data_IF_056422677650
#
_entry.id   IF_056422677650
#
_cell.length_a   1.000
_cell.length_b   1.000
_cell.length_c   1.000
_cell.angle_alpha   90.00
_cell.angle_beta   90.00
_cell.angle_gamma   90.00
#
_symmetry.space_group_name_H-M   'P 1'
#
loop_
_entity.id
_entity.type
_entity.pdbx_description
1 polymer ?
#
# COMPACT_ATOMS: atom_id res chain seq x y z
N UNK A 1 59.79 37.14 28.87
CA UNK A 1 57.91 36.25 28.58
C UNK A 1 57.46 37.12 27.90
N UNK A 2 57.02 36.41 26.47
CA UNK A 2 56.39 37.54 25.90
C UNK A 2 54.55 36.90 25.78
N UNK A 3 54.00 38.38 26.31
CA UNK A 3 52.66 38.02 26.54
C UNK A 3 52.02 37.75 25.18
N UNK A 4 50.92 36.56 25.13
CA UNK A 4 50.65 35.94 23.95
C UNK A 4 49.25 36.56 23.87
N UNK A 5 48.84 37.66 22.52
CA UNK A 5 47.67 38.50 22.43
C UNK A 5 46.87 37.29 21.81
N UNK A 6 45.41 37.40 22.98
CA UNK A 6 44.56 36.64 22.35
C UNK A 6 43.59 37.19 21.35
N UNK A 7 43.34 37.03 20.33
CA UNK A 7 42.82 37.35 18.97
C UNK A 7 41.53 37.39 19.55
N UNK A 8 40.38 38.37 19.83
CA UNK A 8 38.90 38.55 19.67
C UNK A 8 38.64 38.29 18.55
N UNK A 9 37.95 36.64 18.60
CA UNK A 9 36.85 36.79 17.20
C UNK A 9 35.68 37.36 17.71
N UNK A 10 35.12 38.61 16.68
CA UNK A 10 33.99 39.25 16.63
C UNK A 10 33.43 37.93 15.58
N UNK A 11 32.35 37.62 16.92
CA UNK A 11 31.09 36.83 15.80
C UNK A 11 30.03 37.54 15.74
N UNK A 12 29.83 37.91 13.60
CA UNK A 12 29.25 38.24 13.72
C UNK A 12 28.08 37.87 13.98
N UNK A 13 26.77 38.47 14.49
CA UNK A 13 25.80 37.93 14.65
C UNK A 13 24.98 37.86 13.44
N UNK A 14 24.37 36.60 12.82
CA UNK A 14 23.74 36.28 12.05
C UNK A 14 22.43 37.41 11.90
N UNK A 15 22.20 37.85 10.79
CA UNK A 15 20.86 38.88 11.15
C UNK A 15 19.77 37.70 11.58
N UNK A 16 19.07 38.11 12.58
CA UNK A 16 18.05 37.06 12.93
C UNK A 16 16.71 37.90 12.29
N UNK A 17 16.62 37.01 10.94
CA UNK A 17 15.35 37.53 9.68
C UNK A 17 14.11 36.81 10.46
N UNK A 18 13.24 37.51 11.17
CA UNK A 18 11.88 37.62 12.16
C UNK A 18 11.36 37.72 10.81
N UNK A 19 10.62 36.74 9.69
CA UNK A 19 9.46 36.77 9.08
C UNK A 19 8.03 36.65 10.06
N UNK A 20 7.66 37.83 10.59
CA UNK A 20 6.63 37.32 11.50
C UNK A 20 5.51 37.03 10.57
N UNK A 21 5.15 37.26 9.17
CA UNK A 21 3.79 36.96 8.07
C UNK A 21 4.59 36.35 7.15
N UNK A 22 3.95 35.45 6.78
CA UNK A 22 3.85 34.16 5.27
C UNK A 22 2.72 34.64 4.76
N UNK A 23 1.70 36.23 5.01
CA UNK A 23 0.95 36.21 3.87
C UNK A 23 1.53 36.18 2.38
N UNK A 24 2.39 36.63 2.00
CA UNK A 24 2.74 37.21 0.81
C UNK A 24 3.21 35.60 0.01
N UNK A 25 3.69 34.41 0.95
CA UNK A 25 3.25 33.29 0.75
C UNK A 25 2.20 32.99 0.36
N UNK A 26 1.26 32.91 1.17
CA UNK A 26 -0.59 32.90 1.10
C UNK A 26 -1.15 32.91 -0.19
N UNK A 27 -0.62 34.29 -0.35
CA UNK A 27 -1.31 34.94 -1.59
C UNK A 27 -0.54 34.41 -2.76
N UNK A 28 0.38 34.16 -2.93
CA UNK A 28 0.97 33.20 -4.07
C UNK A 28 0.35 32.47 -4.26
N UNK A 29 0.40 31.41 -3.06
CA UNK A 29 -0.67 30.16 -3.30
C UNK A 29 -1.73 29.91 -4.04
N UNK A 30 -2.85 31.13 -2.94
CA UNK A 30 -3.98 31.17 -4.06
C UNK A 30 -4.17 31.57 -4.85
N UNK A 31 -3.24 32.17 -5.41
CA UNK A 31 -3.03 32.93 -6.72
C UNK A 31 -2.85 31.85 -8.28
N UNK A 32 -2.03 31.09 -7.44
CA UNK A 32 -1.42 29.74 -8.15
C UNK A 32 -2.59 28.64 -8.06
N UNK A 33 -3.40 28.20 -6.95
CA UNK A 33 -4.30 27.46 -6.63
C UNK A 33 -5.56 28.15 -6.10
N UNK A 34 -6.31 28.91 -6.58
CA UNK A 34 -7.89 29.26 -6.25
C UNK A 34 -8.41 28.53 -5.30
N UNK A 35 -8.15 26.84 -5.46
CA UNK A 35 -8.99 25.80 -5.10
C UNK A 35 -8.45 25.35 -3.80
N UNK A 36 -7.15 25.82 -3.49
CA UNK A 36 -6.75 24.72 -2.07
C UNK A 36 -6.98 25.56 -0.88
N UNK A 37 -7.59 25.20 0.16
CA UNK A 37 -7.54 25.45 1.24
C UNK A 37 -6.62 25.57 2.64
N UNK A 38 -6.16 26.90 2.66
CA UNK A 38 -4.66 26.50 3.06
C UNK A 38 -5.46 26.70 5.16
N UNK A 39 -5.08 25.86 5.64
CA UNK A 39 -5.62 25.82 7.07
C UNK A 39 -5.00 26.58 7.95
N UNK A 40 -5.84 27.20 8.49
CA UNK A 40 -4.99 28.36 9.48
C UNK A 40 -4.36 28.28 10.86
N UNK A 41 -5.10 26.40 11.44
CA UNK A 41 -4.78 25.49 12.75
C UNK A 41 -4.38 24.55 11.76
N UNK A 42 -2.98 23.84 12.77
CA UNK A 42 -2.71 22.36 12.73
C UNK A 42 -4.29 21.64 12.92
N UNK A 43 -3.77 20.52 12.17
CA UNK A 43 -5.01 19.66 12.46
C UNK A 43 -4.80 18.97 13.38
N UNK A 44 -5.89 18.62 14.89
CA UNK A 44 -5.07 17.78 15.72
C UNK A 44 -4.67 16.64 15.02
N UNK A 45 -3.42 16.29 16.52
CA UNK A 45 -2.57 15.05 16.36
C UNK A 45 -3.58 13.93 16.21
N UNK A 46 -4.08 13.65 16.92
CA UNK A 46 -5.20 12.07 16.33
C UNK A 46 -5.29 12.47 15.27
N UNK A 47 -6.14 13.16 14.72
CA UNK A 47 -6.91 13.67 13.29
C UNK A 47 -5.55 13.20 12.13
N UNK A 48 -4.61 13.69 12.41
CA UNK A 48 -2.93 13.84 11.81
C UNK A 48 -2.75 12.62 11.53
N UNK A 49 -2.72 12.08 12.33
CA UNK A 49 -2.03 10.32 12.77
C UNK A 49 -3.10 9.43 12.21
N UNK A 50 -4.58 9.51 11.68
CA UNK A 50 -5.38 8.95 11.02
C UNK A 50 -5.36 9.32 9.81
N UNK A 51 -5.07 10.38 9.18
CA UNK A 51 -4.85 10.89 7.83
C UNK A 51 -3.66 10.17 7.63
N UNK A 52 -2.35 10.15 8.10
CA UNK A 52 -1.16 9.56 7.86
C UNK A 52 -1.45 8.12 7.75
N UNK A 53 -1.61 7.48 8.59
CA UNK A 53 -2.15 6.21 8.47
C UNK A 53 -2.77 5.64 7.08
N UNK A 54 -3.96 5.97 6.90
CA UNK A 54 -4.55 6.09 5.71
C UNK A 54 -3.79 6.60 4.76
N UNK A 55 -3.26 7.27 4.73
CA UNK A 55 -2.49 7.62 3.07
C UNK A 55 -0.93 6.63 3.16
N UNK A 56 -0.59 6.14 4.18
CA UNK A 56 0.16 5.49 3.80
C UNK A 56 -0.27 3.97 3.24
N UNK A 57 -1.64 3.91 3.89
CA UNK A 57 -2.27 2.24 3.51
C UNK A 57 -2.30 2.48 2.18
N UNK A 58 -3.20 3.43 1.30
CA UNK A 58 -3.31 3.97 -0.02
C UNK A 58 -2.24 3.35 -0.90
N UNK A 59 -0.57 4.01 -0.37
CA UNK A 59 0.30 3.89 -1.17
C UNK A 59 0.84 1.98 -1.09
N UNK A 60 0.18 1.47 -0.08
CA UNK A 60 0.82 0.34 0.21
C UNK A 60 -0.22 -0.50 -0.98
N UNK A 61 -1.37 -0.26 -1.00
CA UNK A 61 -2.37 -0.87 -2.17
C UNK A 61 -2.09 -0.68 -3.30
N UNK A 62 -2.88 -1.30 -3.85
CA UNK A 62 -2.21 -1.60 -5.58
C UNK A 62 -3.66 -2.16 -6.28
N UNK A 63 -4.03 -1.81 -7.58
CA UNK A 63 -5.13 -2.90 -8.23
C UNK A 63 -5.38 -4.43 -8.00
N UNK A 64 -4.25 -4.73 -7.86
CA UNK A 64 -4.41 -6.31 -7.67
C UNK A 64 -2.90 -5.73 -7.11
N UNK A 65 -3.67 -6.77 -5.62
CA UNK A 65 -2.73 -7.03 -4.22
C UNK A 65 -2.50 -8.65 -3.95
N UNK A 66 -0.93 -8.79 -3.78
CA UNK A 66 -0.78 -10.10 -3.21
C UNK A 66 -0.63 -9.94 -1.65
N UNK A 67 -1.16 -10.77 -0.95
CA UNK A 67 -0.91 -10.86 0.38
C UNK A 67 0.48 -11.91 0.65
N UNK A 68 1.12 -11.54 1.17
CA UNK A 68 2.45 -12.14 2.15
C UNK A 68 2.40 -12.41 3.49
N UNK A 69 2.53 -13.24 3.78
CA UNK A 69 2.33 -13.59 5.50
C UNK A 69 3.90 -14.19 6.14
N UNK A 70 4.53 -15.00 5.94
CA UNK A 70 5.68 -15.51 7.21
C UNK A 70 6.44 -16.39 6.23
N UNK A 71 6.28 -15.82 4.76
CA UNK A 71 6.95 -16.49 3.45
C UNK A 71 8.73 -16.75 4.05
N UNK A 72 9.07 -17.34 3.41
CA UNK A 72 10.85 -17.76 3.95
C UNK A 72 11.37 -16.51 2.35
N UNK A 73 12.41 -16.45 2.33
CA UNK A 73 13.17 -15.18 1.13
C UNK A 73 12.37 -16.00 0.01
N UNK A 74 12.45 -16.90 -0.57
CA UNK A 74 12.57 -17.60 -1.51
C UNK A 74 10.93 -17.61 -2.15
N UNK A 75 10.52 -17.97 -1.19
CA UNK A 75 8.75 -18.28 -1.27
C UNK A 75 7.97 -16.36 -1.64
N UNK A 76 8.97 -15.32 -0.89
CA UNK A 76 8.23 -13.85 -0.79
C UNK A 76 9.03 -13.33 -2.48
N UNK A 77 9.97 -14.32 -2.85
CA UNK A 77 11.15 -13.53 -3.51
C UNK A 77 9.99 -13.92 -5.26
N UNK A 78 9.45 -14.87 -4.92
CA UNK A 78 8.31 -15.97 -5.94
C UNK A 78 7.08 -15.16 -5.93
N UNK A 79 6.71 -14.92 -5.17
CA UNK A 79 5.96 -13.55 -4.76
C UNK A 79 6.03 -11.89 -5.50
N UNK A 80 7.22 -11.59 -5.06
CA UNK A 80 7.50 -10.40 -5.64
C UNK A 80 7.71 -10.76 -7.57
N UNK A 81 8.18 -11.53 -8.01
CA UNK A 81 8.34 -11.70 -9.46
C UNK A 81 7.12 -12.25 -10.32
N UNK A 82 5.81 -12.58 -9.31
CA UNK A 82 4.45 -12.81 -9.92
C UNK A 82 3.60 -11.19 -9.71
N UNK A 83 3.92 -10.77 -8.85
CA UNK A 83 3.51 -8.94 -8.72
C UNK A 83 4.33 -8.43 -9.57
N UNK A 84 5.20 -8.43 -10.28
CA UNK A 84 6.48 -7.76 -11.39
C UNK A 84 5.50 -8.25 -12.23
N UNK A 85 5.50 -9.05 -12.86
CA UNK A 85 4.57 -10.12 -14.36
C UNK A 85 3.17 -9.86 -14.23
N UNK A 86 2.58 -9.36 -13.11
CA UNK A 86 1.28 -8.73 -13.26
C UNK A 86 1.19 -7.36 -13.19
N UNK A 87 2.27 -6.54 -12.97
CA UNK A 87 2.32 -5.56 -13.63
C UNK A 87 2.44 -5.00 -14.82
N UNK A 88 3.37 -5.81 -15.42
CA UNK A 88 3.35 -6.06 -17.10
C UNK A 88 2.90 -6.25 -18.13
N UNK A 89 1.90 -7.18 -17.32
CA UNK A 89 0.84 -7.83 -18.41
C UNK A 89 -0.10 -7.60 -17.82
N UNK A 90 -0.84 -6.48 -16.87
CA UNK A 90 -2.47 -6.40 -16.62
C UNK A 90 -2.22 -4.96 -16.10
N UNK A 91 -2.52 -5.09 -14.46
CA UNK A 91 -2.59 -4.00 -13.98
C UNK A 91 -1.65 -3.90 -12.83
N UNK A 92 -1.28 -2.18 -11.93
CA UNK A 92 -0.18 -2.38 -11.08
C UNK A 92 -0.48 -3.43 -9.80
N UNK A 93 0.57 -3.92 -9.53
CA UNK A 93 0.65 -4.78 -8.54
C UNK A 93 1.50 -5.02 -7.59
N UNK A 94 1.10 -5.34 -6.32
CA UNK A 94 2.14 -5.30 -5.11
C UNK A 94 1.79 -6.17 -4.12
N UNK A 95 3.25 -6.64 -3.71
CA UNK A 95 2.97 -7.81 -2.42
C UNK A 95 3.03 -7.07 -1.33
N UNK A 96 2.12 -7.46 0.18
CA UNK A 96 1.97 -6.58 0.81
C UNK A 96 1.92 -7.50 2.05
N UNK A 97 2.74 -6.96 2.89
CA UNK A 97 2.28 -7.93 4.61
C UNK A 97 1.35 -8.31 4.71
N UNK A 98 0.45 -9.15 5.14
CA UNK A 98 -0.70 -9.31 5.76
C UNK A 98 -0.61 -9.46 7.09
N UNK A 99 0.39 -9.05 7.87
CA UNK A 99 0.57 -9.55 9.12
C UNK A 99 0.76 -8.20 9.56
N UNK A 100 1.41 -6.83 8.98
CA UNK A 100 1.57 -5.41 8.98
C UNK A 100 -0.34 -5.05 9.38
N UNK A 101 -1.29 -4.94 8.47
CA UNK A 101 -2.06 -5.02 8.64
C UNK A 101 -3.17 -5.42 9.44
N UNK A 102 -3.11 -7.10 9.69
CA UNK A 102 -3.52 -7.63 10.99
C UNK A 102 -3.21 -6.76 12.50
N UNK A 103 -1.69 -6.79 12.92
CA UNK A 103 -1.17 -5.86 13.83
C UNK A 103 -1.64 -4.69 14.04
N UNK A 104 -2.08 -3.48 12.77
CA UNK A 104 -2.95 -2.58 13.03
C UNK A 104 -4.43 -2.81 13.01
N UNK A 105 -4.79 -3.80 12.80
CA UNK A 105 -6.41 -3.79 13.04
C UNK A 105 -7.04 -2.69 11.67
N UNK A 106 -6.43 -2.74 10.51
CA UNK A 106 -6.69 -1.91 9.94
C UNK A 106 -6.79 -2.41 8.43
N UNK A 107 -7.79 -3.41 8.64
CA UNK A 107 -8.23 -4.18 7.10
C UNK A 107 -9.31 -3.55 6.52
N UNK A 108 -10.33 -3.16 7.37
CA UNK A 108 -11.50 -2.30 6.73
C UNK A 108 -10.89 -1.07 5.82
N UNK A 109 -10.08 -0.53 6.66
CA UNK A 109 -9.60 1.01 5.54
C UNK A 109 -8.65 0.20 4.43
N UNK A 110 -8.35 -1.11 4.84
CA UNK A 110 -6.65 -1.15 3.59
C UNK A 110 -8.16 -1.95 1.86
N UNK A 111 -8.75 -2.58 2.41
CA UNK A 111 -9.70 -2.93 1.83
C UNK A 111 -11.16 -2.22 1.17
N UNK A 112 -10.68 -0.73 1.36
CA UNK A 112 -11.57 0.54 0.65
C UNK A 112 -10.70 1.19 -0.10
N UNK A 113 -9.73 0.72 -0.38
CA UNK A 113 -9.06 0.92 -1.37
C UNK A 113 -9.44 0.56 -2.48
N UNK A 114 -8.79 1.38 -3.75
CA UNK A 114 -9.18 0.61 -5.64
C UNK A 114 -8.57 -0.49 -5.92
N UNK A 115 -8.75 -1.73 -4.80
CA UNK A 115 -8.52 -2.83 -5.18
C UNK A 115 -9.25 -3.59 -5.86
N UNK A 116 -8.79 -4.37 -6.63
CA UNK A 116 -9.75 -5.18 -8.18
C UNK A 116 -9.71 -6.57 -7.66
N UNK A 117 -8.12 -6.90 -7.47
CA UNK A 117 -8.05 -8.31 -6.89
C UNK A 117 -7.55 -8.52 -6.05
N UNK A 118 -7.78 -9.83 -5.07
CA UNK A 118 -6.35 -9.91 -3.86
C UNK A 118 -6.02 -11.27 -4.31
N UNK A 119 -4.85 -11.53 -4.33
CA UNK A 119 -3.92 -13.13 -3.88
C UNK A 119 -3.85 -13.18 -2.82
N UNK A 120 -4.11 -14.66 -2.40
CA UNK A 120 -3.04 -14.91 -0.97
C UNK A 120 -3.12 -16.31 -1.23
N UNK A 121 -1.77 -17.29 -0.89
CA UNK A 121 -2.02 -17.97 -0.35
C UNK A 121 -3.44 -19.12 0.46
N UNK A 122 -3.36 -20.26 -0.12
CA UNK A 122 -4.84 -20.86 0.10
C UNK A 122 -4.79 -20.83 1.61
N UNK A 123 -4.33 -21.73 2.55
CA UNK A 123 -4.70 -21.97 3.36
C UNK A 123 -4.54 -20.33 4.69
N UNK A 124 -3.01 -19.87 4.40
CA UNK A 124 -2.46 -18.80 5.13
C UNK A 124 -3.91 -17.41 5.55
N UNK A 125 -4.90 -17.70 4.77
CA UNK A 125 -5.79 -16.54 5.30
C UNK A 125 -6.57 -16.71 6.41
N UNK A 126 -6.33 -18.25 6.63
CA UNK A 126 -7.18 -18.73 7.78
C UNK A 126 -6.74 -18.44 9.13
N UNK A 127 -5.12 -17.89 9.11
CA UNK A 127 -4.15 -17.93 9.94
C UNK A 127 -4.67 -16.55 11.05
N UNK A 128 -5.31 -15.38 10.17
CA UNK A 128 -5.30 -14.56 10.62
C UNK A 128 -6.67 -14.09 10.94
N UNK A 129 -7.19 -13.79 12.32
CA UNK A 129 -8.35 -13.71 12.81
C UNK A 129 -9.60 -12.58 12.69
N UNK A 130 -8.60 -11.55 12.15
CA UNK A 130 -9.68 -10.38 11.56
C UNK A 130 -9.85 -10.18 10.08
N UNK A 131 -8.68 -10.86 9.11
CA UNK A 131 -9.08 -11.10 7.90
C UNK A 131 -9.77 -12.47 7.95
N UNK A 132 -9.82 -13.08 8.47
CA UNK A 132 -10.81 -14.70 8.28
C UNK A 132 -12.22 -14.02 8.31
N UNK A 133 -12.20 -13.18 9.59
CA UNK A 133 -14.23 -12.39 9.69
C UNK A 133 -14.48 -11.77 8.50
N UNK A 134 -13.16 -11.23 7.65
CA UNK A 134 -13.51 -10.65 6.12
C UNK A 134 -13.85 -11.89 4.94
N UNK A 135 -13.46 -12.90 5.34
CA UNK A 135 -13.37 -13.84 4.11
C UNK A 135 -15.44 -14.59 3.89
N UNK A 136 -15.80 -14.63 3.15
CA UNK A 136 -16.68 -14.93 1.94
C UNK A 136 -16.80 -15.88 0.82
N UNK A 137 -17.34 -16.98 1.09
CA UNK A 137 -17.76 -17.94 -0.26
C UNK A 137 -19.01 -18.12 -0.43
N UNK A 138 -19.14 -17.76 -1.83
CA UNK A 138 -20.57 -18.10 -2.48
C UNK A 138 -20.07 -19.64 -3.46
N UNK A 139 -20.74 -20.60 -2.60
CA UNK A 139 -20.48 -22.06 -3.05
C UNK A 139 -21.35 -22.15 -4.09
N UNK A 140 -22.64 -21.42 -4.41
CA UNK A 140 -22.91 -21.58 -5.86
C UNK A 140 -22.79 -21.42 -6.74
N UNK A 141 -21.29 -20.42 -6.67
CA UNK A 141 -20.58 -19.82 -7.67
C UNK A 141 -19.17 -20.08 -7.77
N UNK A 142 -18.37 -20.89 -6.64
CA UNK A 142 -17.45 -21.03 -6.11
C UNK A 142 -16.46 -20.00 -6.42
N UNK A 143 -17.03 -19.05 -5.65
CA UNK A 143 -16.40 -17.56 -5.60
C UNK A 143 -16.27 -17.39 -4.51
N UNK A 144 -14.90 -16.84 -4.31
CA UNK A 144 -14.05 -16.23 -2.55
C UNK A 144 -13.94 -15.25 -3.07
N UNK A 145 -14.06 -14.32 -1.71
CA UNK A 145 -13.80 -12.43 -1.26
C UNK A 145 -13.36 -12.19 -0.22
N UNK A 146 -12.75 -11.29 -0.16
CA UNK A 146 -12.76 -10.86 0.99
C UNK A 146 -13.31 -9.49 1.01
N UNK A 147 -14.02 -9.28 2.09
CA UNK A 147 -15.84 -8.18 2.03
C UNK A 147 -16.18 -8.85 0.45
N UNK A 148 -15.89 -7.49 -0.22
CA UNK A 148 -16.72 -7.55 -1.73
C UNK A 148 -15.69 -7.74 -2.55
N UNK A 149 -14.24 -7.99 -2.37
CA UNK A 149 -13.16 -7.72 -3.20
C UNK A 149 -13.09 -9.27 -3.55
N UNK A 150 -12.78 -9.45 -5.27
CA UNK A 150 -12.41 -11.19 -5.46
C UNK A 150 -11.43 -11.64 -4.98
N UNK A 151 -11.34 -13.29 -4.34
CA UNK A 151 -10.26 -13.12 -4.02
C UNK A 151 -9.57 -14.66 -4.51
N UNK A 152 -8.58 -14.67 -5.08
CA UNK A 152 -7.88 -15.81 -5.53
C UNK A 152 -7.02 -16.60 -5.06
N UNK A 153 -7.43 -17.64 -4.31
CA UNK A 153 -6.12 -18.40 -3.48
C UNK A 153 -4.92 -19.45 -4.54
N UNK A 154 -3.73 -18.82 -4.20
CA UNK A 154 -3.09 -19.64 -4.96
C UNK A 154 -2.45 -20.92 -3.93
N UNK A 155 -2.27 -22.07 -4.92
CA UNK A 155 -1.78 -23.21 -4.47
C UNK A 155 -0.19 -22.99 -3.65
N UNK A 156 -0.36 -24.02 -3.49
CA UNK A 156 1.37 -23.94 -2.50
C UNK A 156 2.45 -23.58 -3.18
N UNK A 157 3.12 -22.36 -3.19
CA UNK A 157 4.30 -22.00 -3.74
C UNK A 157 5.31 -22.72 -4.14
N UNK A 158 5.86 -23.63 -3.20
CA UNK A 158 6.58 -25.02 -3.17
C UNK A 158 6.25 -25.38 -4.26
N UNK A 159 5.01 -25.87 -4.93
CA UNK A 159 4.90 -26.68 -5.92
C UNK A 159 5.57 -25.93 -7.31
N UNK A 160 5.58 -24.52 -7.23
CA UNK A 160 5.59 -24.15 -8.22
C UNK A 160 7.36 -23.60 -8.38
N UNK A 161 8.28 -23.49 -7.50
CA UNK A 161 9.40 -23.87 -7.07
C UNK A 161 9.95 -25.01 -7.65
N UNK A 162 9.29 -26.66 -7.26
CA UNK A 162 9.68 -27.90 -7.67
C UNK A 162 9.80 -27.89 -9.15
N UNK A 163 8.41 -27.45 -9.46
CA UNK A 163 8.03 -27.80 -10.96
C UNK A 163 7.51 -26.58 -11.79
N UNK A 164 8.29 -25.99 -12.37
CA UNK A 164 8.50 -24.63 -12.96
C UNK A 164 7.55 -24.63 -14.40
N UNK A 165 7.31 -26.00 -14.66
CA UNK A 165 5.80 -26.08 -15.42
C UNK A 165 4.90 -25.67 -15.39
N UNK A 166 4.15 -25.48 -14.03
CA UNK A 166 3.13 -25.14 -13.44
C UNK A 166 3.13 -23.92 -13.57
N UNK A 167 4.21 -23.02 -13.67
CA UNK A 167 3.94 -21.76 -13.88
C UNK A 167 2.61 -21.23 -14.62
N UNK A 168 2.99 -21.71 -16.13
CA UNK A 168 2.61 -21.48 -17.08
C UNK A 168 0.89 -21.54 -16.63
N UNK A 169 0.43 -22.70 -16.45
CA UNK A 169 -1.19 -22.90 -15.45
C UNK A 169 -1.38 -22.02 -14.64
N UNK A 170 -0.73 -21.54 -13.78
CA UNK A 170 -0.61 -20.68 -12.43
C UNK A 170 -0.88 -19.20 -13.65
N UNK A 171 -0.51 -18.89 -14.59
CA UNK A 171 -0.64 -17.58 -15.10
C UNK A 171 -1.25 -17.64 -16.07
N UNK A 172 -1.92 -18.42 -16.47
CA UNK A 172 -2.87 -18.84 -17.65
C UNK A 172 -4.38 -18.97 -16.37
N UNK A 173 -4.57 -18.98 -14.91
CA UNK A 173 -5.38 -19.12 -14.24
C UNK A 173 -5.90 -17.80 -13.72
N UNK A 174 -4.74 -16.74 -13.12
CA UNK A 174 -4.94 -15.58 -13.28
C UNK A 174 -5.26 -14.98 -14.38
N UNK A 175 -5.02 -14.95 -15.56
CA UNK A 175 -5.23 -14.72 -17.04
C UNK A 175 -6.81 -14.36 -17.02
N UNK A 176 -7.05 -15.32 -16.55
CA UNK A 176 -8.62 -15.85 -16.98
C UNK A 176 -9.45 -15.05 -16.24
N UNK A 177 -8.57 -15.01 -14.40
CA UNK A 177 -9.82 -14.36 -13.64
C UNK A 177 -9.51 -13.12 -13.49
N UNK A 178 -8.68 -12.14 -14.11
CA UNK A 178 -8.27 -10.96 -14.02
C UNK A 178 -9.22 -10.77 -15.46
N UNK A 179 -9.47 -11.39 -16.79
CA UNK A 179 -10.63 -11.34 -18.29
C UNK A 179 -11.76 -11.17 -17.51
N UNK A 180 -11.99 -12.15 -16.62
CA UNK A 180 -13.70 -12.25 -15.69
C UNK A 180 -14.13 -10.92 -14.63
N UNK A 181 -13.35 -10.48 -14.34
CA UNK A 181 -13.27 -8.99 -13.83
C UNK A 181 -13.69 -7.73 -14.69
N UNK A 182 -12.50 -7.55 -15.73
CA UNK A 182 -12.87 -6.52 -16.76
C UNK A 182 -14.52 -6.92 -17.17
N UNK A 183 -14.72 -8.01 -17.62
CA UNK A 183 -16.10 -7.89 -18.34
C UNK A 183 -17.01 -7.55 -17.36
N UNK A 184 -17.26 -7.99 -15.99
CA UNK A 184 -18.37 -7.49 -15.18
C UNK A 184 -17.98 -6.17 -14.87
N UNK A 185 -17.18 -4.99 -15.30
CA UNK A 185 -17.02 -3.92 -14.93
C UNK A 185 -17.40 -2.95 -16.19
N UNK A 186 -17.43 -3.79 -17.38
CA UNK A 186 -17.82 -2.83 -18.53
C UNK A 186 -19.53 -2.87 -18.50
N UNK A 187 -20.49 -4.11 -17.99
CA UNK A 187 -21.42 -4.58 -17.89
C UNK A 187 -22.75 -3.62 -16.90
N UNK A 188 -22.11 -2.75 -16.32
CA UNK A 188 -22.22 -2.03 -15.20
C UNK A 188 -22.59 -0.39 -15.78
#
# INVERSE_FOLDING_TARGET
KKILESKKVIREDKPKIFEDNFIDIKKSIERIFPNISILEKPIDDKVAKQKSQKYKLKNISSTITILAYKEDEKFYRFLEKLSTALSVYFYPSKVVSAYLIEKENNWSDFLTNDISLIISSDYTVFELPHLRALYKENPSKGEKSLKDIPLFLLPDIFLYLKEPSLKKSLFNALKQKISNLTNLRFDK
#
